data_IF_961281886808
#
_entry.id   IF_961281886808
#
_cell.length_a   1.000
_cell.length_b   1.000
_cell.length_c   1.000
_cell.angle_alpha   90.00
_cell.angle_beta   90.00
_cell.angle_gamma   90.00
#
_symmetry.space_group_name_H-M   'P 1'
#
loop_
_entity.id
_entity.type
_entity.pdbx_description
1 polymer ?
#
# COMPACT_ATOMS: atom_id res chain seq x y z
N UNK A 1 -15.29 -22.52 -6.21
CA UNK A 1 -13.83 -22.18 -6.71
C UNK A 1 -12.68 -21.26 -5.09
N UNK A 2 -11.09 -21.59 -5.38
CA UNK A 2 -10.60 -21.19 -4.35
C UNK A 2 -9.83 -19.87 -4.91
N UNK A 3 -9.88 -18.92 -4.52
CA UNK A 3 -8.72 -17.88 -4.74
C UNK A 3 -8.19 -17.05 -3.48
N UNK A 4 -7.43 -16.55 -3.89
CA UNK A 4 -6.33 -16.44 -2.27
C UNK A 4 -6.54 -17.26 -1.16
N UNK A 5 -6.81 -18.65 -0.88
CA UNK A 5 -6.84 -19.72 -0.29
C UNK A 5 -8.40 -19.55 0.26
N UNK A 6 -9.07 -18.27 0.05
CA UNK A 6 -10.65 -18.41 0.50
C UNK A 6 -11.67 -18.55 -0.63
N UNK A 7 -12.34 -19.61 0.01
CA UNK A 7 -13.45 -20.09 -1.13
C UNK A 7 -14.27 -19.45 -1.41
N UNK A 8 -14.78 -19.62 -2.35
CA UNK A 8 -15.69 -18.90 -3.27
C UNK A 8 -17.12 -19.42 -3.73
N UNK A 9 -18.39 -19.14 -3.45
CA UNK A 9 -19.17 -20.06 -3.71
C UNK A 9 -19.65 -19.68 -5.37
N UNK A 10 -19.79 -20.36 -5.99
CA UNK A 10 -20.17 -20.07 -7.41
C UNK A 10 -20.12 -21.38 -8.30
N UNK A 11 -21.10 -21.46 -9.32
CA UNK A 11 -21.01 -22.41 -9.86
C UNK A 11 -19.92 -22.57 -11.14
N UNK A 12 -19.14 -23.96 -10.88
CA UNK A 12 -17.87 -24.69 -11.55
C UNK A 12 -18.07 -24.47 -12.95
N UNK A 13 -19.07 -24.57 -13.58
CA UNK A 13 -19.36 -25.02 -14.96
C UNK A 13 -18.40 -23.85 -15.69
N UNK A 14 -17.77 -22.97 -15.60
CA UNK A 14 -17.28 -21.75 -16.54
C UNK A 14 -15.58 -21.76 -15.94
N UNK A 15 -15.46 -22.00 -15.58
CA UNK A 15 -14.06 -21.28 -14.63
C UNK A 15 -12.77 -22.20 -13.99
N UNK A 16 -12.76 -23.25 -14.35
CA UNK A 16 -11.32 -24.84 -13.92
C UNK A 16 -10.10 -23.77 -14.56
N UNK A 17 -9.98 -23.23 -15.65
CA UNK A 17 -9.09 -23.36 -16.54
C UNK A 17 -7.89 -22.59 -16.11
N UNK A 18 -7.86 -21.51 -14.84
CA UNK A 18 -6.54 -20.52 -14.50
C UNK A 18 -6.77 -19.97 -13.15
N UNK A 19 -7.40 -21.13 -12.03
CA UNK A 19 -7.28 -20.57 -10.67
C UNK A 19 -5.87 -21.10 -10.64
N UNK A 20 -5.13 -21.96 -11.11
CA UNK A 20 -3.43 -22.19 -10.27
C UNK A 20 -3.01 -21.42 -10.94
N UNK A 21 -3.08 -20.82 -12.37
CA UNK A 21 -2.03 -19.75 -12.80
C UNK A 21 -2.28 -18.16 -11.66
N UNK A 22 -3.65 -17.85 -11.47
CA UNK A 22 -3.68 -16.86 -10.23
C UNK A 22 -2.60 -17.25 -9.18
N UNK A 23 -3.45 -18.15 -8.84
CA UNK A 23 -2.79 -19.08 -7.16
C UNK A 23 -1.39 -18.61 -7.34
N UNK A 24 -0.36 -19.58 -8.64
CA UNK A 24 0.87 -19.09 -8.38
C UNK A 24 1.22 -17.55 -8.43
N UNK A 25 0.27 -17.07 -9.42
CA UNK A 25 1.24 -15.53 -9.79
C UNK A 25 1.26 -14.79 -8.04
N UNK A 26 0.31 -15.32 -7.17
CA UNK A 26 -0.09 -14.45 -5.90
C UNK A 26 1.08 -14.97 -4.85
N UNK A 27 1.06 -16.25 -5.31
CA UNK A 27 2.33 -16.71 -4.79
C UNK A 27 3.91 -16.54 -4.72
N UNK A 28 3.77 -16.01 -6.46
CA UNK A 28 5.23 -15.39 -7.01
C UNK A 28 5.57 -13.94 -6.35
N UNK A 29 4.58 -13.39 -5.91
CA UNK A 29 4.16 -12.42 -6.05
C UNK A 29 4.70 -11.80 -4.14
N UNK A 30 4.08 -12.80 -3.36
CA UNK A 30 4.75 -12.85 -1.90
C UNK A 30 6.28 -13.48 -1.90
N UNK A 31 6.37 -14.14 -1.99
CA UNK A 31 7.91 -14.77 -2.18
C UNK A 31 8.98 -14.05 -3.00
N UNK A 32 8.60 -13.22 -4.34
CA UNK A 32 9.36 -12.50 -5.24
C UNK A 32 9.41 -10.67 -4.82
N UNK A 33 8.72 -10.43 -4.05
CA UNK A 33 8.65 -9.15 -3.63
C UNK A 33 8.71 -8.58 -1.74
N UNK A 34 7.66 -9.21 -1.38
CA UNK A 34 7.88 -8.86 0.10
C UNK A 34 8.79 -9.70 0.62
N UNK A 35 8.80 -10.99 0.31
CA UNK A 35 9.68 -11.97 0.98
C UNK A 35 11.38 -11.66 1.07
N UNK A 36 11.13 -11.08 -0.39
CA UNK A 36 12.87 -10.71 -0.54
C UNK A 36 13.08 -9.07 0.14
N UNK A 37 12.08 -8.40 -0.04
CA UNK A 37 12.63 -7.41 0.97
C UNK A 37 12.60 -7.46 2.07
N UNK A 38 11.66 -8.13 2.92
CA UNK A 38 11.91 -8.55 4.43
C UNK A 38 13.10 -9.29 4.49
N UNK A 39 13.64 -10.13 3.95
CA UNK A 39 15.14 -10.61 4.04
C UNK A 39 16.49 -9.90 3.70
N UNK A 40 16.26 -8.88 3.70
CA UNK A 40 17.36 -7.64 3.38
C UNK A 40 17.67 -7.93 1.94
N UNK A 41 16.97 -7.98 0.88
CA UNK A 41 17.10 -7.53 -0.55
C UNK A 41 16.76 -6.07 -0.99
N UNK A 42 16.03 -5.59 0.17
CA UNK A 42 16.06 -3.69 0.22
C UNK A 42 15.00 -3.87 -1.10
N UNK A 43 14.97 -2.31 -1.53
CA UNK A 43 13.81 -1.80 -2.68
C UNK A 43 14.53 -2.43 -4.24
N UNK A 44 13.32 -2.58 -4.70
CA UNK A 44 13.49 -3.50 -6.54
C UNK A 44 14.46 -2.45 -7.27
N UNK A 45 13.78 -0.92 -6.93
CA UNK A 45 14.51 0.33 -8.14
C UNK A 45 14.75 1.44 -7.06
N UNK A 46 15.43 1.38 -5.82
CA UNK A 46 15.55 2.25 -5.71
C UNK A 46 16.56 3.54 -6.28
N UNK A 47 15.90 4.92 -5.61
CA UNK A 47 16.73 6.10 -5.71
C UNK A 47 18.15 6.62 -5.45
N UNK A 48 18.01 6.19 -4.39
CA UNK A 48 19.89 5.88 -3.72
C UNK A 48 19.49 4.20 -3.01
N UNK A 49 20.94 3.49 -3.71
CA UNK A 49 20.58 2.20 -3.51
C UNK A 49 21.41 2.24 -1.83
N UNK A 50 22.58 3.08 -1.80
CA UNK A 50 22.95 3.36 -0.21
C UNK A 50 21.62 3.86 0.37
N UNK A 51 20.83 4.37 0.64
CA UNK A 51 19.50 4.57 1.55
C UNK A 51 18.73 3.79 1.61
N UNK A 52 18.27 3.20 2.91
CA UNK A 52 17.61 2.46 3.86
C UNK A 52 15.85 3.02 3.40
N UNK A 53 14.84 2.22 2.86
CA UNK A 53 13.57 2.72 3.22
C UNK A 53 13.19 3.00 4.32
N UNK A 54 12.54 4.12 4.07
CA UNK A 54 11.94 5.05 5.19
C UNK A 54 11.14 4.71 5.81
N UNK A 55 10.07 4.92 7.54
CA UNK A 55 8.75 4.51 7.67
C UNK A 55 8.56 5.68 8.39
N UNK A 56 7.04 6.85 7.67
CA UNK A 56 6.61 7.94 8.67
C UNK A 56 5.23 7.24 9.66
N UNK A 57 5.65 7.67 10.64
CA UNK A 57 4.19 7.61 11.64
C UNK A 57 3.17 8.50 11.38
N UNK A 58 3.56 9.53 10.43
CA UNK A 58 2.56 10.87 10.45
C UNK A 58 2.94 11.56 9.30
N UNK A 59 2.55 12.52 8.45
CA UNK A 59 2.76 13.86 7.99
C UNK A 59 3.63 14.70 8.30
N UNK A 60 3.89 14.59 9.91
CA UNK A 60 4.42 16.09 10.53
C UNK A 60 5.52 16.56 9.50
N UNK A 61 7.11 15.25 9.51
CA UNK A 61 8.01 15.54 8.42
C UNK A 61 7.99 16.61 6.88
N UNK A 62 6.71 16.31 6.61
CA UNK A 62 6.74 16.81 4.71
C UNK A 62 6.18 18.48 4.90
N UNK A 63 6.73 19.15 4.88
CA UNK A 63 7.05 20.91 4.85
C UNK A 63 6.10 21.16 3.65
N UNK A 64 5.13 21.52 3.73
CA UNK A 64 3.89 22.09 2.28
C UNK A 64 4.93 23.30 1.62
N UNK A 65 5.36 23.02 0.18
CA UNK A 65 5.97 24.36 -0.01
C UNK A 65 5.27 25.00 -1.03
N UNK A 66 4.59 26.33 -0.84
CA UNK A 66 4.26 27.51 -1.34
C UNK A 66 4.62 27.73 -2.72
N UNK A 67 3.60 28.03 -3.79
CA UNK A 67 4.16 28.85 -5.15
C UNK A 67 4.90 30.31 -4.10
N UNK A 68 6.00 30.27 -5.39
CA UNK A 68 6.86 31.44 -5.42
C UNK A 68 8.40 31.32 -4.45
N UNK A 69 7.93 30.44 -3.74
CA UNK A 69 9.15 30.01 -2.60
C UNK A 69 10.49 29.67 -3.54
N UNK A 70 11.38 29.74 -2.99
CA UNK A 70 12.70 29.05 -3.31
C UNK A 70 12.71 27.57 -3.38
N UNK A 71 13.09 26.67 -4.54
CA UNK A 71 13.24 25.82 -4.29
C UNK A 71 14.74 25.14 -3.79
N UNK A 72 14.91 24.03 -3.18
CA UNK A 72 16.20 23.47 -2.30
C UNK A 72 17.14 22.56 -3.61
N UNK A 73 18.12 22.24 -3.42
CA UNK A 73 18.97 21.58 -3.66
C UNK A 73 19.29 20.47 -3.09
N UNK A 74 20.01 19.12 -3.73
CA UNK A 74 20.36 17.80 -2.31
C UNK A 74 21.09 17.90 -1.22
N UNK A 75 21.23 19.47 -0.98
CA UNK A 75 22.13 19.47 0.74
C UNK A 75 21.19 20.57 1.14
N UNK A 76 19.55 20.76 0.91
CA UNK A 76 18.89 21.52 1.46
C UNK A 76 18.91 23.09 0.74
N UNK A 77 20.01 23.72 0.50
CA UNK A 77 20.11 25.00 0.28
C UNK A 77 19.42 25.06 -1.42
N UNK A 78 18.76 26.76 -0.75
CA UNK A 78 18.33 27.39 -2.01
C UNK A 78 18.90 27.34 -3.24
N UNK A 79 18.11 26.78 -4.24
CA UNK A 79 18.65 27.02 -5.99
C UNK A 79 18.84 28.55 -6.50
N UNK A 80 19.82 29.02 -6.27
CA UNK A 80 20.60 30.54 -7.23
C UNK A 80 20.39 30.47 -8.29
N UNK A 81 19.35 31.01 -9.52
CA UNK A 81 19.73 31.44 -11.05
C UNK A 81 20.20 32.11 -11.43
N UNK A 82 20.64 33.25 -10.41
CA UNK A 82 21.54 34.63 -10.92
C UNK A 82 22.15 35.08 -9.65
N UNK A 83 23.55 36.12 -9.87
CA UNK A 83 24.12 36.65 -8.88
C UNK A 83 24.10 37.88 -9.58
N UNK A 84 24.19 38.66 -8.48
CA UNK A 84 25.31 40.14 -8.99
C UNK A 84 26.34 39.94 -9.16
N UNK A 85 26.88 40.60 -10.26
CA UNK A 85 28.46 40.64 -10.88
C UNK A 85 29.32 41.09 -10.13
N UNK A 86 29.09 42.02 -9.45
CA UNK A 86 30.17 43.14 -8.84
C UNK A 86 30.18 42.19 -7.18
N UNK A 87 29.01 42.10 -6.76
CA UNK A 87 29.07 41.23 -5.20
C UNK A 87 28.82 40.00 -4.88
N UNK A 88 28.48 39.27 -5.71
CA UNK A 88 28.58 37.73 -5.61
C UNK A 88 27.55 37.08 -5.30
N UNK A 89 26.43 38.20 -4.80
CA UNK A 89 25.03 38.06 -4.18
C UNK A 89 24.38 37.68 -4.80
N UNK A 90 23.17 36.29 -4.52
CA UNK A 90 22.15 35.80 -4.95
C UNK A 90 20.97 37.27 -5.17
N UNK A 91 20.88 37.13 -6.73
CA UNK A 91 19.58 38.05 -6.88
C UNK A 91 18.58 37.84 -7.26
N UNK A 92 18.69 35.79 -7.85
CA UNK A 92 17.11 35.36 -8.06
C UNK A 92 17.20 33.72 -7.91
N UNK A 93 16.18 33.08 -7.84
CA UNK A 93 15.96 31.78 -6.73
C UNK A 93 15.21 31.17 -7.85
N UNK A 94 15.51 29.88 -8.17
CA UNK A 94 14.49 28.94 -8.91
C UNK A 94 13.22 28.39 -8.10
N UNK A 95 12.14 28.87 -8.25
CA UNK A 95 10.89 28.78 -7.45
C UNK A 95 10.27 27.24 -7.70
N UNK A 96 9.56 27.15 -6.56
CA UNK A 96 8.45 25.99 -6.65
C UNK A 96 8.35 25.73 -7.81
N UNK A 97 7.28 27.09 -8.03
CA UNK A 97 6.39 26.60 -9.02
C UNK A 97 6.68 26.39 -10.33
N UNK A 98 8.37 27.12 -10.64
CA UNK A 98 8.72 26.99 -12.03
C UNK A 98 9.53 25.38 -11.66
N UNK A 99 10.23 24.67 -10.69
CA UNK A 99 10.84 23.64 -10.32
C UNK A 99 9.91 22.38 -10.49
N UNK A 100 8.60 22.36 -10.52
CA UNK A 100 7.90 21.45 -10.14
C UNK A 100 6.28 21.79 -11.21
N UNK A 101 6.68 22.53 -11.95
CA UNK A 101 5.76 23.09 -12.97
C UNK A 101 4.39 21.90 -13.35
N UNK A 102 4.81 20.85 -14.20
CA UNK A 102 4.26 19.81 -14.34
C UNK A 102 3.91 18.89 -13.28
N UNK A 103 3.93 18.91 -12.42
CA UNK A 103 3.57 17.99 -10.93
C UNK A 103 2.40 18.89 -10.31
N UNK A 104 2.58 20.40 -10.10
CA UNK A 104 1.17 21.53 -10.18
C UNK A 104 0.64 21.06 -11.14
N UNK A 105 0.41 20.96 -12.45
CA UNK A 105 -0.21 20.76 -13.34
C UNK A 105 -1.06 19.95 -12.96
N UNK A 106 -0.64 18.63 -12.82
CA UNK A 106 -1.36 18.09 -12.20
C UNK A 106 -2.11 17.55 -11.19
N UNK A 107 -2.07 19.09 -10.16
CA UNK A 107 -2.78 19.03 -9.55
C UNK A 107 -2.25 18.42 -8.11
N UNK A 108 -0.73 18.32 -7.87
CA UNK A 108 -0.08 17.92 -7.10
C UNK A 108 0.56 19.16 -6.37
N UNK A 109 0.56 18.89 -4.97
CA UNK A 109 1.10 20.05 -3.90
C UNK A 109 2.43 19.46 -3.73
N UNK A 110 3.48 20.22 -3.65
CA UNK A 110 4.88 19.78 -3.18
C UNK A 110 5.24 19.82 -2.21
N UNK A 111 5.78 18.74 -1.51
CA UNK A 111 6.44 18.87 0.01
C UNK A 111 7.58 18.62 0.11
N UNK A 112 8.57 19.28 0.90
CA UNK A 112 9.63 19.34 1.05
C UNK A 112 9.86 18.19 2.31
N UNK A 113 11.02 17.22 2.07
CA UNK A 113 10.90 15.75 3.77
C UNK A 113 12.40 16.06 3.70
N UNK A 114 12.61 17.17 4.50
CA UNK A 114 14.26 17.53 5.10
C UNK A 114 14.85 16.00 5.64
N UNK A 115 14.00 14.93 5.77
CA UNK A 115 14.76 13.53 6.32
C UNK A 115 15.89 12.81 4.97
N UNK A 116 15.51 13.35 4.21
CA UNK A 116 15.87 13.14 2.67
C UNK A 116 16.80 13.89 1.94
N UNK A 117 16.76 15.19 2.29
CA UNK A 117 17.27 16.22 1.70
C UNK A 117 16.16 16.83 0.08
N UNK A 118 14.76 16.09 0.24
CA UNK A 118 14.00 16.26 -0.91
C UNK A 118 12.49 15.87 -0.70
N UNK A 119 11.83 16.05 -2.25
CA UNK A 119 10.81 16.83 -2.81
C UNK A 119 9.95 15.10 -2.71
N UNK A 120 8.54 15.11 -2.04
CA UNK A 120 7.56 14.58 -2.05
C UNK A 120 6.36 15.07 -2.78
N UNK A 121 5.56 14.29 -3.14
CA UNK A 121 4.27 14.92 -4.08
C UNK A 121 2.56 14.43 -3.63
N UNK A 122 1.68 15.55 -3.13
CA UNK A 122 -0.09 14.77 -2.69
C UNK A 122 -0.44 15.93 -3.47
N UNK A 123 -1.51 15.08 -4.26
CA UNK A 123 -2.95 15.57 -4.52
C UNK A 123 -3.66 16.70 -3.72
N UNK A 124 -3.24 16.26 -2.34
CA UNK A 124 -3.58 16.55 -0.95
C UNK A 124 -2.71 17.90 -0.39
N UNK A 125 -3.62 18.53 0.37
CA UNK A 125 -3.04 20.12 1.19
C UNK A 125 -2.11 19.38 2.39
N UNK A 126 -2.22 18.07 2.62
CA UNK A 126 -1.41 17.44 3.32
C UNK A 126 -1.20 16.17 3.15
N UNK A 127 -0.10 15.89 3.55
CA UNK A 127 0.68 14.04 3.28
C UNK A 127 -0.80 13.15 3.89
N UNK A 128 -1.08 13.47 5.05
CA UNK A 128 -1.81 12.60 6.04
C UNK A 128 -3.39 13.42 6.55
N UNK A 129 -3.70 14.36 6.05
CA UNK A 129 -5.13 15.46 5.97
C UNK A 129 -6.29 14.48 5.63
N UNK A 130 -7.25 14.90 7.04
CA UNK A 130 -8.93 14.85 6.62
C UNK A 130 -9.24 13.78 5.50
N UNK A 131 -10.82 14.15 5.91
CA UNK A 131 -11.35 12.65 5.48
C UNK A 131 -11.67 12.70 3.81
N UNK A 132 -10.89 11.86 2.48
CA UNK A 132 -11.48 11.44 1.52
C UNK A 132 -12.96 12.34 1.18
N UNK A 133 -12.92 12.87 -0.25
CA UNK A 133 -14.48 13.09 -0.82
C UNK A 133 -15.51 12.33 0.06
N UNK A 134 -15.17 11.08 0.36
CA UNK A 134 -16.10 10.35 0.33
C UNK A 134 -16.09 9.73 2.29
N UNK A 135 -15.88 10.48 2.95
CA UNK A 135 -15.61 10.64 4.18
C UNK A 135 -14.69 9.55 4.82
N UNK A 136 -13.94 8.73 3.52
CA UNK A 136 -12.99 7.79 4.55
C UNK A 136 -11.73 8.48 4.48
N UNK A 137 -10.89 7.90 5.54
CA UNK A 137 -9.77 8.69 6.26
C UNK A 137 -8.35 7.76 5.93
N UNK A 138 -7.04 8.40 5.39
CA UNK A 138 -5.94 7.85 5.13
C UNK A 138 -5.30 7.11 5.83
N UNK A 139 -5.26 5.94 6.37
CA UNK A 139 -4.44 5.00 7.02
C UNK A 139 -2.71 4.68 6.79
N UNK A 140 -2.35 4.86 5.19
CA UNK A 140 -1.35 4.96 4.99
C UNK A 140 -0.70 4.85 3.52
N UNK A 141 0.18 5.44 2.96
CA UNK A 141 0.57 5.58 1.33
C UNK A 141 1.73 5.24 1.44
N UNK A 142 2.21 5.38 0.27
CA UNK A 142 3.90 4.80 -0.44
C UNK A 142 3.77 5.84 -1.44
N UNK A 143 5.06 6.40 -0.89
CA UNK A 143 5.52 7.47 -2.16
C UNK A 143 6.02 6.68 -3.69
N UNK A 144 4.90 7.21 -4.45
CA UNK A 144 5.10 7.18 -5.84
C UNK A 144 6.46 7.77 -6.55
N UNK A 145 7.77 6.92 -6.82
CA UNK A 145 8.58 7.15 -7.75
C UNK A 145 7.85 7.75 -9.46
N UNK A 146 7.10 8.83 -9.21
CA UNK A 146 7.00 9.31 -10.48
C UNK A 146 8.42 10.00 -11.29
N UNK A 147 9.38 9.03 -11.83
CA UNK A 147 10.10 9.54 -12.70
C UNK A 147 11.22 10.35 -11.58
N UNK A 148 11.35 10.02 -10.82
CA UNK A 148 13.30 10.08 -10.24
C UNK A 148 13.84 10.86 -11.28
N UNK A 149 14.82 11.90 -11.42
CA UNK A 149 15.88 12.01 -12.48
C UNK A 149 16.08 13.77 -11.78
N UNK A 150 17.23 13.80 -12.52
CA UNK A 150 18.24 15.29 -12.95
C UNK A 150 17.01 16.26 -13.21
N UNK A 151 16.15 17.36 -12.44
CA UNK A 151 15.43 18.10 -13.16
C UNK A 151 16.12 19.02 -13.78
N UNK A 152 16.20 18.65 -15.24
CA UNK A 152 16.08 19.39 -16.40
C UNK A 152 15.49 20.26 -16.36
N UNK A 153 15.98 21.68 -16.37
CA UNK A 153 15.29 23.04 -16.21
C UNK A 153 15.78 23.87 -17.04
N UNK A 154 15.24 23.87 -18.05
CA UNK A 154 14.98 25.32 -19.03
C UNK A 154 15.29 26.77 -18.62
N UNK A 155 16.57 27.52 -18.65
CA UNK A 155 16.28 29.09 -17.84
C UNK A 155 16.25 29.94 -18.47
N UNK A 156 15.52 29.35 -19.98
CA UNK A 156 15.28 30.48 -21.13
C UNK A 156 16.41 30.56 -22.43
N UNK A 157 17.14 30.18 -22.00
CA UNK A 157 18.53 29.65 -23.25
C UNK A 157 18.58 28.51 -23.26
N UNK A 158 19.39 27.24 -22.13
CA UNK A 158 19.58 25.87 -22.35
C UNK A 158 18.69 25.17 -21.32
N UNK A 159 19.03 24.21 -21.62
CA UNK A 159 18.75 23.04 -20.52
C UNK A 159 19.67 22.99 -19.42
N UNK A 160 19.57 23.43 -17.81
CA UNK A 160 20.07 23.78 -17.19
C UNK A 160 20.37 22.06 -15.85
N UNK A 161 21.18 21.73 -15.23
CA UNK A 161 20.77 20.41 -14.82
C UNK A 161 20.80 20.97 -12.88
N UNK A 162 19.70 21.02 -12.60
CA UNK A 162 20.07 21.08 -11.11
C UNK A 162 19.77 20.08 -9.85
N UNK A 163 20.97 19.38 -9.31
CA UNK A 163 21.05 18.95 -8.39
C UNK A 163 19.65 18.54 -7.01
N UNK A 164 18.48 18.38 -7.90
CA UNK A 164 17.29 18.26 -6.44
C UNK A 164 17.47 17.28 -5.63
N UNK A 165 17.08 17.19 -4.37
CA UNK A 165 17.49 16.08 -3.59
C UNK A 165 16.62 15.13 -3.34
N UNK A 166 16.31 14.13 -3.43
CA UNK A 166 15.52 12.86 -3.77
C UNK A 166 14.85 12.05 -3.16
N UNK A 167 13.64 12.05 -2.66
CA UNK A 167 12.97 10.74 -1.70
C UNK A 167 13.08 9.33 -2.70
N UNK A 168 13.91 8.58 -1.75
CA UNK A 168 13.66 7.38 -2.21
C UNK A 168 12.05 6.63 -1.64
N UNK A 169 11.74 5.77 -2.11
CA UNK A 169 10.80 5.33 -2.07
C UNK A 169 10.21 4.99 -0.46
N UNK A 170 9.38 5.38 0.18
CA UNK A 170 9.03 5.31 1.34
C UNK A 170 7.16 5.09 1.80
N UNK A 171 7.23 4.68 3.17
CA UNK A 171 5.73 4.56 3.32
C UNK A 171 5.75 5.62 4.91
N UNK A 172 4.43 5.99 4.35
CA UNK A 172 3.82 6.86 5.81
C UNK A 172 2.96 5.94 6.05
N UNK A 173 2.48 6.06 7.75
CA UNK A 173 1.69 5.36 8.05
C UNK A 173 0.80 7.01 9.02
N UNK A 174 -0.44 7.21 9.04
CA UNK A 174 -1.43 8.49 9.25
C UNK A 174 -1.44 7.84 10.51
N UNK A 175 -1.68 9.13 11.80
CA UNK A 175 -1.83 8.75 12.71
C UNK A 175 -3.03 7.77 13.18
N UNK A 176 -4.22 8.04 11.82
CA UNK A 176 -5.31 6.81 11.72
C UNK A 176 -5.13 5.23 11.98
N UNK A 177 -3.94 5.24 11.23
CA UNK A 177 -3.58 4.22 11.16
C UNK A 177 -3.13 3.46 13.04
N UNK A 178 -2.96 4.14 13.69
CA UNK A 178 -3.08 3.49 14.84
C UNK A 178 -3.93 3.53 15.93
N UNK A 179 -5.57 4.08 15.66
CA UNK A 179 -6.71 4.69 16.17
C UNK A 179 -7.64 3.48 16.19
N UNK A 180 -8.57 3.31 16.98
CA UNK A 180 -9.69 2.44 16.79
C UNK A 180 -10.73 2.86 16.09
N UNK A 181 -11.48 2.30 15.22
CA UNK A 181 -12.04 3.34 14.03
C UNK A 181 -13.23 2.74 13.44
N UNK A 182 -13.31 0.94 14.29
CA UNK A 182 -14.31 0.22 13.44
C UNK A 182 -14.16 -0.26 12.30
N UNK A 183 -14.67 -1.41 11.58
CA UNK A 183 -14.44 -1.97 10.20
C UNK A 183 -12.75 -2.38 9.91
N UNK A 184 -12.39 -2.62 8.91
CA UNK A 184 -11.21 -3.00 8.29
C UNK A 184 -10.18 -2.63 9.17
N UNK A 185 -8.93 -2.61 9.60
CA UNK A 185 -7.93 -2.05 9.64
C UNK A 185 -7.41 -2.28 11.17
N UNK A 186 -8.54 -2.06 12.06
CA UNK A 186 -9.27 -1.71 13.08
C UNK A 186 -8.87 -2.41 14.52
N UNK A 187 -8.68 -3.56 14.41
CA UNK A 187 -7.90 -4.70 15.34
C UNK A 187 -6.78 -4.40 15.88
N UNK A 188 -6.64 -4.48 17.39
CA UNK A 188 -5.67 -3.82 17.93
C UNK A 188 -4.64 -4.70 17.63
N UNK A 189 -4.62 -6.19 17.87
CA UNK A 189 -3.49 -7.30 17.32
C UNK A 189 -3.86 -8.45 16.92
N UNK A 190 -3.29 -9.17 16.64
CA UNK A 190 -3.00 -10.81 16.02
C UNK A 190 -3.94 -11.39 17.09
N UNK A 191 -3.03 -11.05 18.05
CA UNK A 191 -3.81 -11.98 19.49
C UNK A 191 -5.25 -11.60 19.96
N UNK A 192 -5.47 -10.48 19.67
CA UNK A 192 -6.97 -10.19 20.23
C UNK A 192 -8.23 -10.90 18.80
N UNK A 193 -7.41 -11.31 17.51
CA UNK A 193 -7.93 -12.13 17.00
C UNK A 193 -8.31 -13.48 16.73
N UNK A 194 -7.21 -13.97 17.96
CA UNK A 194 -6.98 -15.78 18.07
C UNK A 194 -7.42 -15.62 19.99
N UNK A 195 -8.25 -14.32 20.32
CA UNK A 195 -8.75 -14.48 21.14
C UNK A 195 -10.38 -14.38 21.63
N UNK A 196 -10.53 -12.85 22.11
CA UNK A 196 -12.06 -12.74 22.33
C UNK A 196 -12.86 -12.68 20.64
N UNK A 197 -11.94 -12.37 19.61
CA UNK A 197 -12.85 -12.23 18.56
C UNK A 197 -13.11 -13.22 18.03
N UNK A 198 -11.97 -14.84 18.10
CA UNK A 198 -12.59 -15.75 17.37
C UNK A 198 -13.77 -16.25 17.31
N UNK A 199 -13.74 -16.92 15.85
CA UNK A 199 -15.69 -17.48 15.74
C UNK A 199 -15.66 -18.53 16.50
N UNK A 200 -16.69 -18.70 17.68
CA UNK A 200 -17.67 -19.78 18.12
C UNK A 200 -18.66 -20.11 17.29
N UNK A 201 -19.19 -19.71 16.29
CA UNK A 201 -20.66 -20.25 15.69
C UNK A 201 -20.39 -20.19 14.19
N UNK A 202 -19.87 -21.29 13.52
CA UNK A 202 -19.32 -21.50 11.86
C UNK A 202 -20.64 -21.38 11.63
N UNK A 203 -20.88 -20.71 9.74
CA UNK A 203 -21.85 -20.82 8.94
C UNK A 203 -23.06 -19.29 9.66
N UNK A 204 -22.85 -18.77 10.74
CA UNK A 204 -23.46 -17.42 10.51
C UNK A 204 -22.68 -15.82 9.72
N UNK A 205 -23.98 -15.60 9.48
CA UNK A 205 -23.61 -14.33 8.73
C UNK A 205 -23.29 -12.84 9.86
N UNK A 206 -22.63 -13.28 11.01
CA UNK A 206 -22.41 -12.83 11.92
C UNK A 206 -21.20 -11.72 11.40
N UNK A 207 -21.36 -10.97 11.15
CA UNK A 207 -20.67 -9.60 10.46
C UNK A 207 -19.33 -8.87 11.34
N UNK A 208 -19.97 -9.17 12.42
CA UNK A 208 -18.60 -9.01 13.45
C UNK A 208 -18.02 -9.95 13.48
N UNK A 209 -17.78 -10.86 12.95
CA UNK A 209 -16.97 -11.69 12.70
C UNK A 209 -16.40 -12.27 11.25
N UNK A 210 -16.84 -10.83 10.83
CA UNK A 210 -16.59 -11.02 9.05
C UNK A 210 -15.04 -10.48 9.01
N UNK A 211 -14.59 -11.28 7.71
CA UNK A 211 -12.85 -11.38 8.00
C UNK A 211 -12.02 -10.18 7.42
N UNK A 212 -13.21 -9.48 6.81
CA UNK A 212 -12.45 -7.81 6.55
C UNK A 212 -12.60 -7.06 7.74
N UNK A 213 -13.48 -7.40 9.10
CA UNK A 213 -13.47 -6.75 10.75
C UNK A 213 -12.38 -7.37 11.01
N UNK A 214 -11.71 -8.62 10.85
CA UNK A 214 -10.64 -8.96 11.84
C UNK A 214 -9.61 -8.73 11.53
N UNK A 215 -9.66 -7.76 10.74
CA UNK A 215 -8.06 -7.14 10.12
C UNK A 215 -7.23 -6.37 11.22
N UNK A 216 -6.26 -6.36 11.72
CA UNK A 216 -5.51 -5.43 12.54
C UNK A 216 -5.20 -4.62 12.02
N UNK A 217 -4.63 -3.25 13.18
CA UNK A 217 -4.21 -2.00 12.62
C UNK A 217 -2.85 -2.59 11.80
N UNK A 218 -2.02 -3.57 12.36
CA UNK A 218 -0.92 -4.07 11.44
C UNK A 218 -1.15 -4.32 9.42
N UNK A 219 -2.08 -4.86 9.83
CA UNK A 219 -2.68 -4.84 8.42
C UNK A 219 -2.77 -3.41 7.23
N UNK A 220 -2.39 -2.64 7.82
CA UNK A 220 -2.00 -1.12 7.16
C UNK A 220 -0.65 -1.38 6.97
N UNK A 221 0.24 -1.59 7.87
CA UNK A 221 1.51 -1.61 7.07
C UNK A 221 1.78 -2.63 6.12
N UNK A 222 1.04 -3.87 6.56
CA UNK A 222 1.86 -4.68 5.68
C UNK A 222 0.72 -4.76 4.14
N UNK A 223 -0.68 -3.86 4.33
CA UNK A 223 -0.77 -3.16 2.87
C UNK A 223 0.42 -2.50 2.19
N UNK A 224 0.27 -1.15 2.53
CA UNK A 224 1.61 -0.60 2.26
C UNK A 224 3.14 -1.34 1.82
N UNK A 225 3.60 -2.13 2.43
CA UNK A 225 4.67 -2.97 2.22
C UNK A 225 4.49 -3.65 0.93
N UNK A 226 3.37 -3.86 0.10
CA UNK A 226 3.36 -4.43 -1.42
C UNK A 226 3.43 -3.15 -1.84
N UNK A 227 2.98 -2.18 -1.67
CA UNK A 227 3.15 -0.97 -2.65
C UNK A 227 4.23 -0.38 -2.23
N UNK A 228 5.29 -0.95 -1.42
CA UNK A 228 6.59 -0.08 -1.34
C UNK A 228 7.24 -0.72 -2.01
N UNK A 229 7.29 -2.34 -2.65
CA UNK A 229 8.12 -3.57 -2.57
C UNK A 229 7.36 -3.60 -4.55
N UNK A 230 6.37 -3.22 -4.74
CA UNK A 230 5.78 -3.51 -6.19
C UNK A 230 7.34 -2.15 -7.29
N UNK A 231 6.41 -2.54 -8.33
CA UNK A 231 7.27 -1.45 -9.33
C UNK A 231 6.06 -0.73 -10.01
N UNK A 232 5.13 -0.26 -9.13
CA UNK A 232 3.91 0.84 -9.58
C UNK A 232 3.09 0.26 -9.93
N UNK A 233 3.09 -1.27 -9.93
CA UNK A 233 2.15 -1.92 -10.71
C UNK A 233 0.76 -2.25 -9.75
N UNK A 234 0.99 -2.28 -8.67
CA UNK A 234 0.06 -2.29 -7.44
C UNK A 234 -0.92 -1.52 -7.65
N UNK A 235 -2.93 -1.93 -7.58
CA UNK A 235 -3.32 -0.97 -7.55
C UNK A 235 -3.94 0.01 -6.51
N UNK A 236 -3.82 1.48 -6.47
CA UNK A 236 -3.93 2.30 -5.68
C UNK A 236 -5.22 3.01 -6.10
N UNK A 237 -6.32 3.07 -4.64
CA UNK A 237 -7.45 3.40 -4.78
C UNK A 237 -7.83 5.02 -4.85
N UNK A 238 -7.36 5.26 -6.01
CA UNK A 238 -7.76 6.71 -6.40
C UNK A 238 -9.35 6.20 -7.66
N UNK A 239 -9.48 4.54 -8.14
CA UNK A 239 -10.71 4.25 -8.30
C UNK A 239 -11.54 3.50 -7.30
N UNK A 240 -12.71 3.74 -6.45
CA UNK A 240 -13.22 2.87 -5.85
C UNK A 240 -13.46 1.37 -6.06
N UNK A 241 -12.56 0.78 -6.42
CA UNK A 241 -12.68 -0.68 -6.53
C UNK A 241 -11.72 -1.38 -5.89
N UNK A 242 -12.01 -2.02 -4.94
CA UNK A 242 -10.93 -3.67 -4.09
C UNK A 242 -10.36 -3.29 -3.04
N UNK A 243 -11.14 -2.62 -1.91
CA UNK A 243 -10.87 -2.25 -0.55
C UNK A 243 -11.68 -3.10 0.03
N UNK A 244 -13.04 -3.39 -0.26
CA UNK A 244 -14.52 -3.78 0.71
C UNK A 244 -13.93 -5.25 -0.33
N UNK A 245 -14.13 -6.30 0.80
CA UNK A 245 -14.21 -7.48 0.37
C UNK A 245 -15.10 -7.74 -0.40
N UNK A 246 -16.36 -7.54 -0.57
CA UNK A 246 -17.24 -7.06 -1.15
C UNK A 246 -17.25 -6.81 -2.43
N UNK A 247 -15.95 -6.16 -3.11
CA UNK A 247 -15.85 -5.62 -4.14
C UNK A 247 -14.71 -6.83 -5.00
N UNK A 248 -14.06 -7.04 -3.81
CA UNK A 248 -13.10 -8.47 -4.12
C UNK A 248 -13.94 -9.48 -4.53
N UNK A 249 -15.25 -9.75 -3.90
CA UNK A 249 -16.08 -10.84 -3.89
C UNK A 249 -16.46 -10.92 -5.36
N UNK A 250 -17.18 -9.32 -5.53
CA UNK A 250 -17.32 -9.54 -7.08
C UNK A 250 -16.47 -9.40 -8.23
N UNK A 251 -15.49 -9.03 -8.46
CA UNK A 251 -14.26 -8.69 -9.17
C UNK A 251 -13.95 -10.16 -9.40
N UNK A 252 -13.44 -11.16 -8.72
CA UNK A 252 -13.47 -12.75 -8.25
C UNK A 252 -14.38 -13.53 -9.57
N UNK A 253 -15.64 -12.64 -9.28
CA UNK A 253 -16.98 -12.95 -9.98
C UNK A 253 -16.73 -13.27 -11.68
N UNK A 254 -16.16 -12.10 -11.76
CA UNK A 254 -15.80 -11.56 -12.94
C UNK A 254 -15.50 -11.79 -14.07
N UNK A 255 -14.60 -11.35 -15.06
CA UNK A 255 -13.62 -11.96 -16.26
C UNK A 255 -12.16 -12.11 -15.79
N UNK A 256 -11.27 -12.89 -16.65
CA UNK A 256 -10.20 -13.23 -16.17
C UNK A 256 -9.20 -11.63 -15.75
N UNK A 257 -8.96 -10.88 -16.63
CA UNK A 257 -8.87 -9.28 -16.95
C UNK A 257 -8.69 -8.76 -15.29
N UNK A 258 -10.20 -8.56 -14.77
CA UNK A 258 -10.33 -8.51 -13.53
C UNK A 258 -9.75 -9.00 -12.47
N UNK A 259 -9.75 -10.55 -12.57
CA UNK A 259 -8.80 -11.09 -11.85
C UNK A 259 -7.93 -11.01 -12.10
N UNK A 260 -6.85 -11.19 -13.15
CA UNK A 260 -5.17 -10.56 -12.95
C UNK A 260 -5.15 -9.49 -12.34
N UNK A 261 -6.39 -8.24 -12.18
CA UNK A 261 -6.09 -7.20 -11.54
C UNK A 261 -5.94 -6.94 -10.30
N UNK A 262 -6.87 -8.32 -9.61
CA UNK A 262 -6.96 -8.60 -8.16
C UNK A 262 -5.65 -9.04 -7.82
N UNK A 263 -4.85 -9.71 -8.61
CA UNK A 263 -3.31 -10.53 -7.90
C UNK A 263 -2.20 -9.23 -7.52
N UNK A 264 -2.78 -7.87 -7.97
CA UNK A 264 -2.18 -6.54 -8.01
C UNK A 264 -3.10 -5.82 -7.01
N UNK A 265 -4.08 -6.15 -5.92
CA UNK A 265 -4.68 -5.63 -5.33
C UNK A 265 -3.46 -6.37 -3.71
N UNK A 266 -3.01 -5.08 -3.13
CA UNK A 266 -2.93 -5.48 -1.68
C UNK A 266 -3.20 -5.81 -0.30
N UNK A 267 -5.06 -5.05 -0.67
CA UNK A 267 -5.22 -5.93 0.44
C UNK A 267 -5.98 -7.54 0.57
N UNK A 268 -6.26 -8.22 -0.79
CA UNK A 268 -6.38 -9.53 -0.63
C UNK A 268 -5.69 -9.97 -0.11
N UNK A 269 -4.21 -9.54 -0.31
CA UNK A 269 -2.75 -10.28 0.54
C UNK A 269 -3.08 -10.08 1.84
N UNK A 270 -3.27 -9.48 2.35
CA UNK A 270 -4.28 -9.05 3.97
C UNK A 270 -4.73 -10.17 4.18
N UNK A 271 -6.00 -9.58 3.69
CA UNK A 271 -7.32 -11.20 3.72
C UNK A 271 -6.39 -12.25 4.00
N UNK A 272 -5.73 -12.24 3.11
CA UNK A 272 -5.69 -13.98 2.71
C UNK A 272 -4.43 -14.22 4.40
N UNK A 273 -3.69 -13.75 4.32
CA UNK A 273 -2.51 -13.87 5.36
C UNK A 273 -3.26 -13.78 7.03
N UNK A 274 -4.16 -12.72 7.41
CA UNK A 274 -5.45 -12.63 8.28
C UNK A 274 -6.26 -14.61 8.46
N UNK A 275 -6.61 -14.63 7.23
CA UNK A 275 -7.18 -16.20 7.05
C UNK A 275 -6.27 -17.15 7.57
N UNK A 276 -5.23 -17.08 7.02
CA UNK A 276 -4.22 -18.30 7.25
C UNK A 276 -3.60 -17.88 8.98
N UNK A 277 -3.34 -16.83 9.51
CA UNK A 277 -3.19 -16.49 10.55
C UNK A 277 -4.12 -17.21 11.41
N UNK A 278 -5.64 -17.22 11.23
CA UNK A 278 -6.89 -17.41 12.10
C UNK A 278 -7.16 -19.26 12.12
N UNK A 279 -6.18 -19.62 11.22
CA UNK A 279 -6.51 -21.44 10.69
C UNK A 279 -5.47 -21.78 11.25
N UNK A 280 -4.15 -20.90 10.63
CA UNK A 280 -2.89 -22.09 11.91
C UNK A 280 -2.97 -21.87 13.67
N UNK A 281 -3.58 -20.68 14.09
CA UNK A 281 -3.44 -20.37 15.73
C UNK A 281 -4.93 -20.54 16.13
N UNK A 282 -5.74 -21.70 16.23
CA UNK A 282 -7.03 -21.89 17.21
C UNK A 282 -6.66 -21.49 18.66
N UNK A 283 -7.35 -20.80 19.02
CA UNK A 283 -7.71 -21.33 20.71
C UNK A 283 -7.40 -22.87 21.22
N UNK A 284 -6.70 -22.84 22.34
CA UNK A 284 -6.82 -24.36 23.02
C UNK A 284 -8.72 -24.71 23.22
N UNK A 285 -8.81 -25.78 22.69
CA UNK A 285 -10.28 -26.25 22.95
C UNK A 285 -11.49 -26.10 21.25
N UNK A 286 -11.00 -24.81 20.90
CA UNK A 286 -11.21 -24.78 19.14
C UNK A 286 -11.18 -25.42 18.31
N UNK A 287 -11.75 -25.56 17.38
CA UNK A 287 -11.66 -25.94 16.08
C UNK A 287 -11.16 -24.76 15.32
N UNK A 288 -10.54 -25.15 14.16
CA UNK A 288 -10.02 -24.60 12.86
C UNK A 288 -10.76 -23.37 12.23
N UNK A 289 -10.55 -22.59 11.82
CA UNK A 289 -11.90 -21.44 11.38
C UNK A 289 -11.04 -21.73 9.61
N UNK A 290 -12.26 -21.49 8.83
CA UNK A 290 -12.08 -21.47 7.24
C UNK A 290 -12.97 -20.18 6.81
N UNK A 291 -12.60 -19.01 5.99
CA UNK A 291 -13.32 -18.42 5.53
C UNK A 291 -13.92 -18.83 4.35
N UNK A 292 -14.97 -18.44 4.16
CA UNK A 292 -15.87 -18.53 3.00
C UNK A 292 -16.44 -16.85 2.35
N UNK A 293 -15.55 -16.84 1.42
CA UNK A 293 -15.53 -15.29 1.25
C UNK A 293 -15.78 -14.24 2.31
N UNK A 294 -16.54 -14.04 3.24
CA UNK A 294 -16.23 -12.79 4.28
C UNK A 294 -16.27 -13.54 5.35
N UNK A 295 -17.11 -15.01 5.60
CA UNK A 295 -17.76 -15.74 6.58
C UNK A 295 -16.99 -16.65 7.17
N UNK A 296 -16.88 -16.98 8.54
CA UNK A 296 -16.52 -18.30 8.99
C UNK A 296 -17.19 -19.37 9.44
N UNK A 297 -16.56 -20.72 8.36
CA UNK A 297 -16.90 -21.57 8.06
C UNK A 297 -16.62 -23.00 8.92
N UNK A 298 -17.47 -24.10 8.67
CA UNK A 298 -17.11 -25.21 9.56
C UNK A 298 -16.18 -26.06 8.50
N UNK A 299 -14.86 -26.05 8.66
CA UNK A 299 -14.09 -26.93 7.95
C UNK A 299 -14.59 -28.19 7.27
N UNK A 300 -15.21 -28.71 7.74
CA UNK A 300 -16.00 -29.85 7.11
C UNK A 300 -17.02 -29.68 6.04
N UNK A 301 -17.30 -28.23 6.12
CA UNK A 301 -18.32 -27.99 4.80
C UNK A 301 -17.30 -27.73 3.30
N UNK A 302 -15.67 -28.04 3.77
CA UNK A 302 -15.02 -27.55 2.60
C UNK A 302 -14.28 -29.13 1.73
N UNK A 303 -14.41 -29.83 2.44
CA UNK A 303 -14.28 -31.81 1.60
C UNK A 303 -12.78 -31.42 1.19
N UNK A 304 -12.73 -31.87 0.18
CA UNK A 304 -11.01 -31.73 -0.86
C UNK A 304 -10.41 -30.63 -0.54
N UNK A 305 -11.23 -29.28 -0.55
CA UNK A 305 -10.76 -28.21 -0.16
C UNK A 305 -9.38 -27.93 0.70
N UNK A 306 -9.95 -28.52 1.94
CA UNK A 306 -8.88 -28.73 2.97
C UNK A 306 -7.85 -28.62 3.26
N UNK A 307 -6.96 -29.76 2.19
CA UNK A 307 -5.87 -30.48 1.87
C UNK A 307 -5.33 -29.12 1.13
N UNK A 308 -5.62 -28.30 0.19
CA UNK A 308 -5.36 -27.39 -0.57
C UNK A 308 -5.03 -26.36 0.38
N UNK A 309 -6.20 -25.79 1.59
CA UNK A 309 -5.25 -24.63 2.48
C UNK A 309 -4.47 -25.47 3.49
N UNK A 310 -4.05 -26.70 3.55
CA UNK A 310 -2.75 -27.06 4.70
C UNK A 310 -1.66 -26.71 3.82
N UNK A 311 -2.12 -27.02 2.57
CA UNK A 311 -0.83 -26.79 1.55
C UNK A 311 -0.20 -25.61 1.34
N UNK A 312 -1.27 -24.70 1.22
CA UNK A 312 -0.71 -23.20 1.59
C UNK A 312 -0.56 -22.91 2.90
N UNK A 313 -1.03 -23.47 3.98
CA UNK A 313 -0.18 -23.11 5.04
C UNK A 313 0.71 -23.24 5.65
N UNK A 314 1.37 -23.85 5.02
CA UNK A 314 2.33 -25.08 5.63
C UNK A 314 2.15 -26.03 6.44
N UNK A 315 0.68 -26.76 6.73
CA UNK A 315 0.61 -27.68 7.76
C UNK A 315 0.69 -29.11 7.35
N UNK A 316 1.07 -30.22 8.09
CA UNK A 316 1.28 -31.14 7.75
C UNK A 316 -0.18 -32.02 7.21
#
# INVERSE_FOLDING_TARGET
>A
MMFFGLQWDFERNRWEDDVEGVNKQILETIKGRVTQFLTGGGLREPQNTAEKPRLFCSGAPFEKQESGRAARDINGKDIVTARDDNTGLPTEYLTIDRAFSTQQRGGNNVFWVPAFNGYDFSRRDSICSSPLPDGKVLLGRVARPTSSGLFDYFNGEKMVKYNMGKTNRHMILCPAAFASRGGGHSVVSLSETVGSLYPSNFGSADTSKALDRMMTRGSTFYHELFHLTDNDDTLRGEGQENYNLADIAKAVKEDINRRIKLAHNPESYVLLAQALHMYRSPPEGKRRVLYGVSFPMNPESFGHNEDRWRAIAGLP
#
